data_IF_268818500004
#
_entry.id   IF_268818500004
#
_cell.length_a   1.000
_cell.length_b   1.000
_cell.length_c   1.000
_cell.angle_alpha   90.00
_cell.angle_beta   90.00
_cell.angle_gamma   90.00
#
_symmetry.space_group_name_H-M   'P 1'
#
loop_
_entity.id
_entity.type
_entity.pdbx_description
1 polymer ?
#
# COMPACT_ATOMS: atom_id res chain seq x y z
N UNK A 1 23.89 26.41 -2.50
CA UNK A 1 22.42 26.93 -3.17
C UNK A 1 21.98 25.63 -3.01
N UNK A 2 21.27 24.90 -2.42
CA UNK A 2 20.32 23.52 -2.41
C UNK A 2 18.83 23.95 -2.42
N UNK A 3 18.93 24.10 -3.77
CA UNK A 3 17.18 23.67 -4.90
C UNK A 3 16.59 23.10 -4.03
N UNK A 4 15.55 23.28 -3.11
CA UNK A 4 14.31 22.02 -2.78
C UNK A 4 14.41 20.49 -4.15
N UNK A 5 14.51 19.85 -3.38
CA UNK A 5 13.73 18.96 -4.32
C UNK A 5 12.59 18.67 -4.29
N UNK A 6 12.08 19.31 -5.50
CA UNK A 6 10.81 19.11 -5.80
C UNK A 6 10.85 17.56 -6.37
N UNK A 7 10.19 16.97 -5.07
CA UNK A 7 9.98 15.35 -5.58
C UNK A 7 8.49 15.69 -7.01
N UNK A 8 8.68 14.55 -7.67
CA UNK A 8 7.48 14.56 -8.61
C UNK A 8 6.60 13.67 -7.49
N UNK A 9 4.97 14.31 -7.94
CA UNK A 9 4.15 13.30 -7.27
C UNK A 9 4.45 11.49 -8.04
N UNK A 10 3.52 11.07 -7.17
CA UNK A 10 3.54 9.42 -7.61
C UNK A 10 2.95 8.88 -8.46
N UNK A 11 1.65 10.01 -9.19
CA UNK A 11 1.03 9.83 -10.45
C UNK A 11 2.52 10.20 -11.69
N UNK A 12 3.29 11.24 -11.50
CA UNK A 12 4.00 11.45 -12.45
C UNK A 12 5.12 10.55 -12.10
N UNK A 13 5.46 10.27 -11.33
CA UNK A 13 6.70 8.97 -11.27
C UNK A 13 6.25 7.77 -12.25
N UNK A 14 5.06 7.24 -11.46
CA UNK A 14 3.96 6.27 -12.53
C UNK A 14 4.38 6.38 -13.63
N UNK A 15 3.70 8.08 -14.56
CA UNK A 15 3.86 8.47 -15.62
C UNK A 15 5.36 8.04 -16.18
N UNK A 16 6.45 8.75 -15.42
CA UNK A 16 7.67 8.47 -16.56
C UNK A 16 8.16 6.97 -16.17
N UNK A 17 8.08 6.06 -15.39
CA UNK A 17 7.73 4.18 -15.41
C UNK A 17 7.15 4.12 -16.66
N UNK A 18 5.76 4.17 -17.03
CA UNK A 18 5.36 3.99 -18.39
C UNK A 18 6.23 4.24 -19.79
N UNK A 19 6.62 5.94 -19.80
CA UNK A 19 7.84 6.30 -20.54
C UNK A 19 9.00 5.48 -20.52
N UNK A 20 9.34 5.27 -19.69
CA UNK A 20 10.60 4.34 -19.77
C UNK A 20 10.48 2.94 -19.78
N UNK A 21 9.25 2.14 -19.93
CA UNK A 21 8.96 0.85 -20.45
C UNK A 21 8.34 1.12 -21.53
N UNK A 22 8.75 2.01 -22.36
CA UNK A 22 8.34 1.83 -23.70
C UNK A 22 6.67 1.79 -24.06
N UNK A 23 5.75 1.93 -22.98
CA UNK A 23 4.17 2.67 -23.02
C UNK A 23 4.07 3.90 -23.70
N UNK A 24 2.67 4.26 -24.09
CA UNK A 24 2.24 5.52 -24.45
C UNK A 24 1.40 6.09 -23.30
N UNK A 25 1.84 6.99 -22.47
CA UNK A 25 0.72 7.16 -21.53
C UNK A 25 -0.74 7.97 -21.67
N UNK A 26 -0.88 8.52 -22.99
CA UNK A 26 -2.08 9.26 -23.26
C UNK A 26 -2.75 7.97 -24.25
N UNK A 27 -2.14 6.51 -24.13
CA UNK A 27 -3.11 5.82 -24.91
C UNK A 27 -4.62 5.50 -23.85
N UNK A 28 -5.74 5.79 -24.46
CA UNK A 28 -6.88 5.34 -23.78
C UNK A 28 -7.06 4.24 -22.47
N UNK A 29 -6.30 3.28 -22.64
CA UNK A 29 -5.95 2.40 -21.61
C UNK A 29 -5.51 2.95 -20.11
N UNK A 30 -4.52 3.73 -20.51
CA UNK A 30 -3.63 4.06 -19.78
C UNK A 30 -3.73 5.37 -19.01
N UNK A 31 -4.60 6.54 -19.70
CA UNK A 31 -4.61 7.55 -18.91
C UNK A 31 -5.00 7.55 -17.53
N UNK A 32 -5.74 6.69 -16.70
CA UNK A 32 -6.33 6.49 -15.53
C UNK A 32 -4.92 5.22 -14.87
N UNK A 33 -4.00 4.98 -15.68
CA UNK A 33 -2.84 3.64 -14.85
C UNK A 33 -2.08 4.30 -13.55
N UNK A 34 -1.69 5.75 -13.62
CA UNK A 34 -0.82 6.44 -12.67
C UNK A 34 -1.94 6.53 -11.42
N UNK A 35 -3.03 7.06 -11.76
CA UNK A 35 -4.08 7.29 -10.33
C UNK A 35 -4.41 5.81 -9.78
N UNK A 36 -4.58 5.03 -10.96
CA UNK A 36 -4.86 3.29 -10.44
C UNK A 36 -3.63 2.50 -9.18
N UNK A 37 -2.36 2.74 -10.04
CA UNK A 37 -1.38 2.35 -9.03
C UNK A 37 -0.59 3.44 -8.02
N UNK A 38 -1.12 4.66 -8.23
CA UNK A 38 -1.12 5.36 -6.75
C UNK A 38 -1.57 4.70 -5.90
N UNK A 39 -2.68 4.49 -6.11
CA UNK A 39 -4.14 4.22 -5.15
C UNK A 39 -3.58 2.38 -4.30
N UNK A 40 -3.02 1.66 -5.39
CA UNK A 40 -2.82 0.47 -5.29
C UNK A 40 -1.77 0.18 -4.47
N UNK A 41 -0.55 1.02 -4.61
CA UNK A 41 0.68 1.39 -4.16
C UNK A 41 0.20 1.92 -2.10
N UNK A 42 -0.70 2.86 -2.24
CA UNK A 42 -0.72 3.42 -0.74
C UNK A 42 -1.83 2.73 0.11
N UNK A 43 -2.37 1.47 -0.67
CA UNK A 43 -3.44 0.53 -0.22
C UNK A 43 -2.45 -0.73 0.23
N UNK A 44 -1.54 -1.14 -0.60
CA UNK A 44 -0.18 -2.59 -0.54
C UNK A 44 0.70 -1.22 1.09
N UNK A 45 0.89 -0.45 1.11
CA UNK A 45 1.74 -0.22 2.06
C UNK A 45 0.80 0.64 3.12
N UNK A 46 -0.61 0.80 3.18
CA UNK A 46 -0.99 1.26 4.30
C UNK A 46 -0.73 0.75 5.63
N UNK A 47 -0.11 -0.66 6.02
CA UNK A 47 -0.14 -1.33 7.31
C UNK A 47 1.11 -0.44 8.10
N UNK A 48 1.92 0.84 7.55
CA UNK A 48 3.00 1.36 7.83
C UNK A 48 2.33 2.43 8.68
N UNK A 49 0.83 2.98 8.55
CA UNK A 49 0.70 4.19 9.34
C UNK A 49 -0.55 3.13 10.11
N UNK A 50 -0.63 1.95 9.96
CA UNK A 50 -1.58 1.32 10.70
C UNK A 50 -1.65 1.25 12.31
N UNK A 51 -2.52 1.72 13.60
CA UNK A 51 -2.24 1.60 14.64
C UNK A 51 -2.61 0.23 15.02
N UNK A 52 -2.00 -0.73 16.06
CA UNK A 52 -2.01 -1.66 16.65
C UNK A 52 -3.50 -1.47 17.63
N UNK A 53 -3.22 -0.50 18.49
CA UNK A 53 -4.27 -0.20 19.56
C UNK A 53 -5.69 -0.29 19.21
N UNK A 54 -5.85 0.38 17.64
CA UNK A 54 -6.73 0.94 17.12
C UNK A 54 -7.67 -0.27 16.47
N UNK A 55 -6.45 -1.11 16.13
CA UNK A 55 -6.94 -2.45 15.22
C UNK A 55 -7.29 -3.39 15.94
N UNK A 56 -6.94 -3.80 16.98
CA UNK A 56 -6.82 -4.78 18.14
C UNK A 56 -8.57 -4.44 18.78
N UNK A 57 -8.89 -2.76 19.08
CA UNK A 57 -9.89 -2.78 19.45
C UNK A 57 -10.50 -3.07 20.83
N UNK A 58 -9.61 -3.50 22.06
CA UNK A 58 -9.62 -3.86 23.25
C UNK A 58 -10.02 -5.68 23.36
N UNK A 59 -10.31 -6.25 21.88
CA UNK A 59 -10.86 -7.28 21.95
C UNK A 59 -9.94 -8.48 22.77
N UNK A 60 -9.65 -8.49 24.07
CA UNK A 60 -9.04 -9.21 25.33
C UNK A 60 -9.67 -9.52 25.97
N UNK A 61 -9.90 -11.07 26.03
CA UNK A 61 -11.19 -11.60 27.10
C UNK A 61 -9.98 -11.84 27.91
N UNK A 62 -10.82 -12.40 29.15
CA UNK A 62 -9.82 -12.70 30.18
C UNK A 62 -10.58 -14.70 30.62
N UNK A 63 -10.26 -15.12 30.14
CA UNK A 63 -10.99 -17.03 30.17
C UNK A 63 -9.89 -17.59 31.43
N UNK A 64 -10.25 -18.61 31.58
CA UNK A 64 -9.56 -19.63 32.40
C UNK A 64 -8.72 -20.82 31.62
N UNK A 65 -8.41 -20.49 30.60
CA UNK A 65 -7.85 -20.77 29.38
C UNK A 65 -6.45 -21.51 29.32
N UNK A 66 -6.16 -23.11 29.04
CA UNK A 66 -4.39 -22.48 29.68
C UNK A 66 -3.58 -23.92 28.74
N UNK A 67 -4.46 -23.84 27.64
CA UNK A 67 -4.02 -24.80 26.11
C UNK A 67 -3.79 -24.11 25.07
N UNK A 68 -2.87 -24.76 24.29
CA UNK A 68 -2.42 -24.09 22.73
C UNK A 68 -3.86 -23.74 22.07
N UNK A 69 -3.70 -22.63 21.34
CA UNK A 69 -4.84 -21.76 20.62
C UNK A 69 -3.81 -21.90 19.04
N UNK A 70 -4.41 -22.41 18.02
CA UNK A 70 -3.73 -22.20 16.87
C UNK A 70 -5.00 -22.02 15.85
N UNK A 71 -4.58 -20.31 15.44
CA UNK A 71 -5.47 -20.03 13.87
C UNK A 71 -4.39 -20.06 12.70
N UNK A 72 -4.62 -20.99 11.87
CA UNK A 72 -4.33 -21.37 10.34
C UNK A 72 -5.08 -20.92 9.23
N UNK A 73 -4.49 -20.86 8.38
CA UNK A 73 -5.30 -21.03 7.10
C UNK A 73 -5.66 -19.06 7.05
N UNK A 74 -4.49 -18.41 7.27
CA UNK A 74 -4.50 -16.62 7.32
C UNK A 74 -3.92 -16.49 5.86
N UNK A 75 -4.64 -15.68 5.04
CA UNK A 75 -4.23 -15.24 3.83
C UNK A 75 -3.47 -14.05 4.07
N UNK A 76 -1.93 -14.26 3.33
CA UNK A 76 -0.83 -12.96 3.50
C UNK A 76 -0.47 -12.68 2.47
N UNK A 77 -0.46 -11.18 2.03
CA UNK A 77 0.12 -10.59 0.67
C UNK A 77 1.02 -9.68 1.10
N UNK A 78 1.68 -10.03 0.26
CA UNK A 78 2.94 -8.27 1.00
C UNK A 78 3.40 -8.05 -0.42
N UNK A 79 4.56 -6.60 -0.54
CA UNK A 79 5.08 -6.55 -1.20
C UNK A 79 6.63 -6.26 -1.01
#
# INVERSE_FOLDING_TARGET
MNKPLIKPGLQSSIEQILHEVGEDPNREGLLKTPERVEKSLKFLTSGYKTDIHKLVNDALYSENYNEMVIVKDIDVYSL
#
